data_IF_581109665507
#
_entry.id   IF_581109665507
#
_cell.length_a   1.000
_cell.length_b   1.000
_cell.length_c   1.000
_cell.angle_alpha   90.00
_cell.angle_beta   90.00
_cell.angle_gamma   90.00
#
_symmetry.space_group_name_H-M   'P 1'
#
loop_
_entity.id
_entity.type
_entity.pdbx_description
1 polymer ?
2 non-polymer ?
3 non-polymer ?
4 non-polymer ?
5 non-polymer ?
6 water ?
#
# COMPACT_ATOMS: atom_id res chain seq x y z
N UNK A 1 -14.90 21.21 6.80
CA UNK A 1 -13.75 20.38 6.34
C UNK A 1 -13.74 20.25 4.81
N UNK A 2 -12.55 20.27 4.24
CA UNK A 2 -12.40 19.98 2.82
C UNK A 2 -12.57 18.45 2.67
N UNK A 3 -12.76 18.03 1.43
CA UNK A 3 -12.89 16.59 1.18
C UNK A 3 -11.60 15.80 1.48
N UNK A 4 -10.44 16.41 1.23
CA UNK A 4 -9.17 15.82 1.63
C UNK A 4 -9.14 15.57 3.14
N UNK A 5 -9.53 16.57 3.90
CA UNK A 5 -9.56 16.45 5.34
C UNK A 5 -10.51 15.35 5.83
N UNK A 6 -11.69 15.26 5.20
CA UNK A 6 -12.62 14.16 5.48
C UNK A 6 -11.97 12.80 5.18
N UNK A 7 -11.33 12.70 4.02
CA UNK A 7 -10.64 11.46 3.62
C UNK A 7 -9.66 11.02 4.68
N UNK A 8 -8.83 11.97 5.12
CA UNK A 8 -7.80 11.69 6.12
C UNK A 8 -8.33 11.47 7.54
N UNK A 9 -9.61 11.80 7.77
CA UNK A 9 -10.27 11.61 9.07
C UNK A 9 -11.20 10.40 9.16
N UNK A 10 -11.14 9.51 8.16
CA UNK A 10 -11.99 8.32 8.13
C UNK A 10 -13.48 8.69 8.01
N UNK A 11 -13.78 9.82 7.38
CA UNK A 11 -15.16 10.22 7.13
C UNK A 11 -15.50 9.97 5.68
N UNK A 12 -16.79 9.88 5.39
CA UNK A 12 -17.22 9.78 4.00
C UNK A 12 -16.78 11.06 3.32
N UNK A 13 -16.30 10.94 2.10
CA UNK A 13 -15.82 12.08 1.33
C UNK A 13 -16.11 11.87 -0.13
N UNK A 14 -16.15 12.98 -0.85
CA UNK A 14 -16.47 12.96 -2.27
C UNK A 14 -15.20 12.73 -3.09
N UNK A 15 -14.85 11.46 -3.20
CA UNK A 15 -13.67 11.04 -3.93
C UNK A 15 -13.77 11.40 -5.42
N UNK A 16 -14.96 11.28 -6.01
CA UNK A 16 -15.08 11.33 -7.48
C UNK A 16 -15.20 12.71 -8.07
N UNK A 17 -15.76 13.65 -7.30
CA UNK A 17 -16.04 15.00 -7.84
C UNK A 17 -15.29 16.14 -7.17
N UNK A 18 -14.45 15.84 -6.16
CA UNK A 18 -13.67 16.90 -5.52
C UNK A 18 -12.47 17.24 -6.37
N UNK A 19 -12.40 18.48 -6.86
CA UNK A 19 -11.35 18.86 -7.79
C UNK A 19 -9.94 18.69 -7.24
N UNK A 20 -9.73 19.06 -5.97
CA UNK A 20 -8.40 18.96 -5.36
C UNK A 20 -7.93 17.48 -5.42
N UNK A 21 -8.79 16.58 -4.99
CA UNK A 21 -8.43 15.17 -4.98
C UNK A 21 -8.28 14.60 -6.38
N UNK A 22 -9.17 14.99 -7.29
CA UNK A 22 -9.01 14.62 -8.69
C UNK A 22 -7.62 15.00 -9.22
N UNK A 23 -7.20 16.24 -8.95
CA UNK A 23 -5.89 16.74 -9.43
C UNK A 23 -4.72 16.04 -8.78
N UNK A 24 -4.83 15.76 -7.49
CA UNK A 24 -3.81 14.98 -6.80
C UNK A 24 -3.67 13.58 -7.39
N UNK A 25 -4.80 12.91 -7.67
CA UNK A 25 -4.74 11.62 -8.34
C UNK A 25 -4.12 11.71 -9.72
N UNK A 26 -4.44 12.76 -10.47
CA UNK A 26 -3.84 12.93 -11.78
C UNK A 26 -2.32 13.07 -11.73
N UNK A 27 -1.82 13.81 -10.73
CA UNK A 27 -0.39 14.00 -10.48
C UNK A 27 0.26 12.64 -10.31
N UNK A 28 -0.32 11.83 -9.44
CA UNK A 28 0.25 10.52 -9.14
C UNK A 28 0.20 9.62 -10.37
N UNK A 29 -0.92 9.63 -11.10
CA UNK A 29 -1.07 8.71 -12.22
C UNK A 29 -0.06 9.04 -13.31
N UNK A 30 0.18 10.34 -13.53
CA UNK A 30 1.13 10.73 -14.57
C UNK A 30 2.57 10.33 -14.17
N UNK A 31 2.93 10.46 -12.89
CA UNK A 31 4.26 10.02 -12.44
C UNK A 31 4.38 8.49 -12.57
N UNK A 32 3.35 7.76 -12.18
CA UNK A 32 3.40 6.30 -12.29
C UNK A 32 3.57 5.93 -13.77
N UNK A 33 2.86 6.62 -14.66
CA UNK A 33 2.99 6.34 -16.07
C UNK A 33 4.44 6.54 -16.52
N UNK A 34 5.06 7.65 -16.13
CA UNK A 34 6.45 7.86 -16.47
C UNK A 34 7.35 6.76 -15.92
N UNK A 35 7.21 6.47 -14.65
CA UNK A 35 7.97 5.42 -14.01
C UNK A 35 7.81 4.07 -14.73
N UNK A 36 6.56 3.74 -15.10
CA UNK A 36 6.25 2.47 -15.73
C UNK A 36 6.79 2.35 -17.15
N UNK A 37 7.23 3.47 -17.72
CA UNK A 37 7.81 3.50 -19.04
C UNK A 37 9.28 3.98 -19.01
N UNK A 38 9.93 3.81 -17.85
CA UNK A 38 11.35 4.09 -17.66
C UNK A 38 12.09 2.74 -17.54
N UNK A 39 13.14 2.60 -18.34
CA UNK A 39 13.93 1.38 -18.38
C UNK A 39 14.37 0.95 -16.96
N UNK A 40 14.24 -0.35 -16.59
CA UNK A 40 14.55 -0.71 -15.18
C UNK A 40 15.98 -0.41 -14.75
N UNK A 41 16.92 -0.41 -15.69
CA UNK A 41 18.30 -0.08 -15.36
C UNK A 41 18.62 1.44 -15.32
N UNK A 42 17.63 2.32 -15.57
CA UNK A 42 17.84 3.79 -15.46
C UNK A 42 17.64 4.19 -14.01
N UNK A 43 18.63 3.82 -13.20
CA UNK A 43 18.49 3.83 -11.76
C UNK A 43 18.18 5.20 -11.22
N UNK A 44 18.95 6.21 -11.66
CA UNK A 44 18.79 7.59 -11.17
C UNK A 44 17.42 8.14 -11.46
N UNK A 45 16.98 7.99 -12.72
CA UNK A 45 15.68 8.50 -13.14
C UNK A 45 14.55 7.83 -12.36
N UNK A 46 14.66 6.53 -12.15
CA UNK A 46 13.63 5.80 -11.39
C UNK A 46 13.58 6.29 -9.96
N UNK A 47 14.73 6.49 -9.32
CA UNK A 47 14.80 7.02 -7.94
C UNK A 47 14.14 8.40 -7.87
N UNK A 48 14.48 9.25 -8.84
CA UNK A 48 13.90 10.62 -8.91
C UNK A 48 12.38 10.54 -8.97
N UNK A 49 11.85 9.66 -9.82
CA UNK A 49 10.41 9.56 -10.03
C UNK A 49 9.73 8.98 -8.80
N UNK A 50 10.32 7.97 -8.19
CA UNK A 50 9.81 7.39 -6.95
C UNK A 50 9.72 8.45 -5.84
N UNK A 51 10.81 9.22 -5.70
CA UNK A 51 10.86 10.21 -4.64
C UNK A 51 9.84 11.33 -4.93
N UNK A 52 9.66 11.68 -6.20
CA UNK A 52 8.61 12.65 -6.56
C UNK A 52 7.20 12.10 -6.25
N UNK A 53 6.98 10.84 -6.56
CA UNK A 53 5.70 10.21 -6.35
C UNK A 53 5.32 10.17 -4.88
N UNK A 54 6.26 9.72 -4.05
CA UNK A 54 5.98 9.59 -2.62
C UNK A 54 6.28 10.87 -1.85
N UNK A 55 6.78 11.90 -2.53
CA UNK A 55 7.11 13.18 -1.89
C UNK A 55 8.01 12.99 -0.66
N UNK A 56 9.05 12.19 -0.87
CA UNK A 56 10.00 11.84 0.20
C UNK A 56 11.32 11.43 -0.43
N UNK A 57 12.37 11.44 0.39
CA UNK A 57 13.65 10.90 -0.01
C UNK A 57 13.75 9.45 0.46
N UNK A 58 13.46 8.51 -0.43
CA UNK A 58 13.44 7.13 -0.06
C UNK A 58 14.85 6.61 0.21
N UNK A 59 14.90 5.59 1.04
CA UNK A 59 16.13 4.90 1.44
C UNK A 59 15.95 3.43 1.10
N UNK A 60 16.50 3.01 -0.05
CA UNK A 60 16.42 1.65 -0.51
C UNK A 60 14.97 1.15 -0.55
N UNK A 61 14.15 1.93 -1.24
CA UNK A 61 12.80 1.51 -1.61
C UNK A 61 12.89 1.09 -3.10
N UNK A 62 12.75 -0.20 -3.33
CA UNK A 62 12.87 -0.78 -4.66
C UNK A 62 11.48 -1.07 -5.22
N UNK A 63 11.12 -0.37 -6.29
CA UNK A 63 9.80 -0.48 -6.90
C UNK A 63 9.98 -1.10 -8.31
N UNK A 64 9.44 -2.32 -8.51
CA UNK A 64 9.49 -3.01 -9.78
C UNK A 64 8.27 -2.63 -10.53
N UNK A 65 8.44 -2.26 -11.79
CA UNK A 65 7.33 -1.80 -12.58
C UNK A 65 6.53 -3.02 -13.14
N UNK A 66 5.21 -2.81 -13.43
CA UNK A 66 4.52 -1.54 -13.18
C UNK A 66 4.11 -1.37 -11.73
N UNK A 67 3.88 -0.12 -11.36
CA UNK A 67 3.41 0.24 -10.03
C UNK A 67 2.28 1.25 -10.16
N UNK A 68 1.40 1.24 -9.17
CA UNK A 68 0.29 2.17 -9.11
C UNK A 68 0.05 2.63 -7.67
N UNK A 69 -0.37 3.88 -7.54
CA UNK A 69 -0.82 4.43 -6.29
C UNK A 69 -1.83 5.54 -6.63
N UNK A 70 -2.58 6.00 -5.64
CA UNK A 70 -3.58 7.05 -5.90
C UNK A 70 -3.09 8.46 -5.62
N UNK A 71 -2.40 8.64 -4.50
CA UNK A 71 -1.90 9.94 -4.11
C UNK A 71 -0.37 9.98 -4.02
N UNK A 72 0.24 8.89 -3.55
CA UNK A 72 1.68 8.80 -3.41
C UNK A 72 2.17 9.38 -2.10
N UNK A 73 1.83 10.64 -1.85
CA UNK A 73 2.19 11.28 -0.60
C UNK A 73 1.55 10.67 0.63
N UNK A 74 0.54 9.79 0.44
CA UNK A 74 -0.12 9.16 1.54
C UNK A 74 0.37 7.75 1.82
N UNK A 75 1.50 7.40 1.21
CA UNK A 75 2.25 6.18 1.52
C UNK A 75 3.49 6.62 2.30
N UNK A 76 3.57 6.19 3.55
CA UNK A 76 4.67 6.49 4.44
C UNK A 76 5.59 5.28 4.47
N UNK A 77 6.85 5.49 4.10
CA UNK A 77 7.78 4.41 3.87
C UNK A 77 8.96 4.43 4.82
N UNK A 78 9.28 3.26 5.36
CA UNK A 78 10.58 3.05 5.99
C UNK A 78 11.66 2.77 4.97
N UNK A 79 12.78 2.26 5.47
CA UNK A 79 13.90 1.90 4.64
C UNK A 79 13.86 0.41 4.32
N UNK A 80 14.45 0.07 3.19
CA UNK A 80 14.59 -1.34 2.77
C UNK A 80 13.23 -1.95 2.56
N UNK A 81 12.51 -1.38 1.60
CA UNK A 81 11.16 -1.85 1.23
C UNK A 81 11.26 -2.31 -0.23
N UNK A 82 10.94 -3.57 -0.45
CA UNK A 82 11.13 -4.21 -1.74
C UNK A 82 9.73 -4.54 -2.28
N UNK A 83 9.37 -3.92 -3.39
CA UNK A 83 8.02 -4.05 -3.96
C UNK A 83 8.15 -4.66 -5.34
N UNK A 84 7.69 -5.90 -5.51
CA UNK A 84 7.82 -6.57 -6.80
C UNK A 84 6.68 -6.10 -7.74
N UNK A 85 6.66 -6.64 -8.95
CA UNK A 85 5.87 -6.14 -10.04
C UNK A 85 4.37 -6.12 -9.80
N UNK A 86 3.72 -5.09 -10.34
CA UNK A 86 2.28 -5.03 -10.42
C UNK A 86 1.60 -4.87 -9.09
N UNK A 87 2.18 -4.06 -8.20
CA UNK A 87 1.52 -3.74 -6.98
C UNK A 87 0.75 -2.43 -7.09
N UNK A 88 -0.21 -2.29 -6.19
CA UNK A 88 -1.05 -1.09 -6.13
C UNK A 88 -1.25 -0.68 -4.67
N UNK A 89 -0.69 0.48 -4.31
CA UNK A 89 -0.90 1.05 -2.98
C UNK A 89 -2.01 2.11 -3.10
N UNK A 90 -3.24 1.66 -2.85
CA UNK A 90 -4.43 2.51 -2.97
C UNK A 90 -4.57 3.26 -1.65
N UNK A 91 -4.06 4.50 -1.66
CA UNK A 91 -3.66 5.21 -0.44
C UNK A 91 -4.50 6.44 -0.07
N UNK A 92 -5.78 6.45 -0.41
CA UNK A 92 -6.63 7.52 0.17
C UNK A 92 -6.60 7.51 1.68
N UNK A 93 -6.62 6.31 2.25
CA UNK A 93 -6.29 6.11 3.64
C UNK A 93 -4.78 5.88 3.70
N UNK A 94 -4.14 6.43 4.69
CA UNK A 94 -2.70 6.35 4.75
C UNK A 94 -2.26 4.89 4.77
N UNK A 95 -1.22 4.59 3.99
CA UNK A 95 -0.57 3.27 4.04
C UNK A 95 0.80 3.52 4.67
N UNK A 96 1.00 2.94 5.84
CA UNK A 96 2.27 3.12 6.56
C UNK A 96 3.02 1.79 6.45
N UNK A 97 4.26 1.84 5.95
CA UNK A 97 5.07 0.63 5.76
C UNK A 97 6.34 0.84 6.56
N UNK A 98 6.68 -0.16 7.37
CA UNK A 98 7.88 -0.10 8.20
C UNK A 98 9.16 -0.36 7.43
N UNK A 99 10.22 -0.68 8.18
CA UNK A 99 11.54 -0.97 7.62
C UNK A 99 11.61 -2.47 7.33
N UNK A 100 12.38 -2.83 6.29
CA UNK A 100 12.70 -4.25 6.01
C UNK A 100 11.43 -5.02 5.71
N UNK A 101 10.78 -4.59 4.63
CA UNK A 101 9.48 -5.13 4.21
C UNK A 101 9.63 -5.68 2.79
N UNK A 102 9.25 -6.95 2.61
CA UNK A 102 9.32 -7.63 1.32
C UNK A 102 7.88 -7.87 0.82
N UNK A 103 7.54 -7.20 -0.27
CA UNK A 103 6.21 -7.25 -0.83
C UNK A 103 6.28 -7.95 -2.18
N UNK A 104 5.58 -9.08 -2.28
CA UNK A 104 5.57 -9.86 -3.48
C UNK A 104 4.81 -9.24 -4.63
N UNK A 105 4.90 -9.89 -5.80
CA UNK A 105 4.27 -9.37 -6.98
C UNK A 105 2.76 -9.44 -6.89
N UNK A 106 2.10 -8.53 -7.58
CA UNK A 106 0.65 -8.58 -7.72
C UNK A 106 -0.07 -8.48 -6.37
N UNK A 107 0.47 -7.64 -5.49
CA UNK A 107 -0.17 -7.34 -4.22
C UNK A 107 -0.92 -6.02 -4.32
N UNK A 108 -2.12 -6.03 -3.72
CA UNK A 108 -2.96 -4.87 -3.65
C UNK A 108 -3.20 -4.48 -2.21
N UNK A 109 -2.86 -3.25 -1.85
CA UNK A 109 -3.15 -2.69 -0.52
C UNK A 109 -4.26 -1.69 -0.72
N UNK A 110 -5.47 -2.07 -0.29
CA UNK A 110 -6.68 -1.33 -0.65
C UNK A 110 -7.26 -0.63 0.56
N UNK A 111 -7.17 0.70 0.60
CA UNK A 111 -7.79 1.45 1.71
C UNK A 111 -9.20 1.95 1.40
N UNK A 112 -9.69 1.79 0.15
CA UNK A 112 -10.96 2.38 -0.23
C UNK A 112 -12.13 1.49 0.01
N UNK A 113 -13.15 2.05 0.66
CA UNK A 113 -14.47 1.45 0.65
C UNK A 113 -15.47 2.38 -0.02
N UNK A 114 -16.47 1.77 -0.64
CA UNK A 114 -17.66 2.46 -1.11
C UNK A 114 -18.84 2.08 -0.22
N UNK A 115 -19.87 2.93 -0.21
CA UNK A 115 -21.12 2.51 0.44
C UNK A 115 -21.68 1.25 -0.18
N UNK A 116 -22.29 0.39 0.65
CA UNK A 116 -22.99 -0.75 0.10
C UNK A 116 -24.27 -0.36 -0.65
N UNK A 117 -24.96 0.66 -0.14
CA UNK A 117 -26.18 1.13 -0.78
C UNK A 117 -25.81 1.81 -2.08
N UNK A 118 -26.40 1.38 -3.20
CA UNK A 118 -25.97 1.93 -4.48
C UNK A 118 -26.30 3.39 -4.69
N UNK A 119 -27.36 3.87 -4.02
CA UNK A 119 -27.67 5.28 -4.17
C UNK A 119 -26.57 6.18 -3.65
N UNK A 120 -26.04 5.87 -2.48
CA UNK A 120 -24.92 6.63 -1.91
C UNK A 120 -23.65 6.34 -2.67
N UNK A 121 -23.45 5.09 -3.09
CA UNK A 121 -22.24 4.77 -3.86
C UNK A 121 -22.17 5.50 -5.17
N UNK A 122 -23.30 5.58 -5.86
CA UNK A 122 -23.34 6.18 -7.17
C UNK A 122 -23.02 7.68 -7.19
N UNK A 123 -23.18 8.29 -6.03
CA UNK A 123 -22.85 9.70 -5.73
C UNK A 123 -21.34 9.95 -5.62
N UNK A 124 -20.54 8.90 -5.53
CA UNK A 124 -19.10 9.05 -5.54
C UNK A 124 -18.43 9.05 -4.20
N UNK A 125 -19.19 8.85 -3.16
CA UNK A 125 -18.64 8.89 -1.83
C UNK A 125 -17.82 7.66 -1.51
N UNK A 126 -16.73 7.86 -0.80
CA UNK A 126 -15.88 6.78 -0.30
C UNK A 126 -15.51 7.03 1.15
N UNK A 127 -15.00 5.99 1.81
CA UNK A 127 -14.45 6.13 3.14
C UNK A 127 -13.16 5.32 3.15
N UNK A 128 -12.10 5.93 3.63
CA UNK A 128 -10.77 5.33 3.55
C UNK A 128 -10.38 4.78 4.92
N UNK A 129 -9.89 3.54 4.93
CA UNK A 129 -9.42 2.84 6.10
C UNK A 129 -7.93 2.61 5.99
N UNK A 130 -7.12 3.30 6.80
CA UNK A 130 -5.68 3.18 6.72
C UNK A 130 -5.19 1.73 6.89
N UNK A 131 -4.06 1.43 6.23
CA UNK A 131 -3.39 0.16 6.33
C UNK A 131 -2.03 0.41 6.98
N UNK A 132 -1.71 -0.41 7.97
CA UNK A 132 -0.41 -0.36 8.65
C UNK A 132 0.31 -1.67 8.41
N UNK A 133 1.50 -1.60 7.81
CA UNK A 133 2.32 -2.77 7.52
C UNK A 133 3.57 -2.66 8.43
N UNK A 134 3.68 -3.57 9.39
CA UNK A 134 4.79 -3.56 10.32
C UNK A 134 6.13 -3.73 9.67
N UNK A 135 7.18 -3.30 10.36
CA UNK A 135 8.53 -3.63 9.94
C UNK A 135 8.75 -5.14 9.97
N UNK A 136 9.76 -5.58 9.22
CA UNK A 136 10.20 -6.96 9.31
C UNK A 136 9.09 -7.94 8.89
N UNK A 137 8.40 -7.61 7.78
CA UNK A 137 7.32 -8.42 7.27
C UNK A 137 7.63 -8.92 5.86
N UNK A 138 6.90 -9.97 5.47
CA UNK A 138 7.04 -10.57 4.13
C UNK A 138 5.66 -10.96 3.64
N UNK A 139 5.34 -10.49 2.43
CA UNK A 139 4.10 -10.82 1.73
C UNK A 139 4.44 -11.63 0.51
N UNK A 140 3.80 -12.78 0.37
CA UNK A 140 3.91 -13.55 -0.86
C UNK A 140 3.19 -12.84 -2.00
N UNK A 141 3.26 -13.41 -3.19
CA UNK A 141 2.59 -12.81 -4.32
C UNK A 141 1.08 -12.94 -4.23
N UNK A 142 0.38 -12.09 -4.97
CA UNK A 142 -1.10 -12.24 -5.15
C UNK A 142 -1.88 -11.99 -3.83
N UNK A 143 -1.33 -11.18 -2.93
CA UNK A 143 -2.03 -10.88 -1.69
C UNK A 143 -2.86 -9.59 -1.85
N UNK A 144 -4.05 -9.59 -1.27
CA UNK A 144 -4.88 -8.38 -1.15
C UNK A 144 -5.04 -8.08 0.34
N UNK A 145 -4.72 -6.84 0.72
CA UNK A 145 -4.91 -6.37 2.10
C UNK A 145 -6.05 -5.33 2.05
N UNK A 146 -7.04 -5.51 2.92
CA UNK A 146 -8.25 -4.74 2.86
C UNK A 146 -8.26 -3.53 3.79
N UNK A 147 -9.26 -2.63 3.63
CA UNK A 147 -9.22 -1.37 4.35
C UNK A 147 -9.18 -1.55 5.86
N UNK A 148 -8.36 -0.74 6.48
CA UNK A 148 -8.30 -0.69 7.96
C UNK A 148 -7.42 -1.75 8.58
N UNK A 149 -6.77 -2.59 7.78
CA UNK A 149 -6.01 -3.72 8.29
C UNK A 149 -4.59 -3.32 8.71
N UNK A 150 -4.18 -3.93 9.81
CA UNK A 150 -2.83 -3.82 10.33
C UNK A 150 -2.18 -5.20 10.30
N UNK A 151 -0.99 -5.27 9.71
CA UNK A 151 -0.18 -6.49 9.81
C UNK A 151 0.99 -6.21 10.77
N UNK A 152 1.04 -6.99 11.85
CA UNK A 152 2.05 -6.80 12.89
C UNK A 152 3.46 -7.06 12.45
N UNK A 153 4.39 -6.38 13.12
CA UNK A 153 5.81 -6.55 12.85
C UNK A 153 6.21 -8.03 12.96
N UNK A 154 7.11 -8.44 12.07
CA UNK A 154 7.64 -9.78 12.15
C UNK A 154 6.78 -10.85 11.52
N UNK A 155 5.67 -10.46 10.88
CA UNK A 155 4.70 -11.43 10.35
C UNK A 155 4.93 -11.70 8.86
N UNK A 156 4.40 -12.83 8.45
CA UNK A 156 4.51 -13.32 7.07
C UNK A 156 3.12 -13.68 6.60
N UNK A 157 2.78 -13.18 5.40
CA UNK A 157 1.47 -13.39 4.78
C UNK A 157 1.66 -14.27 3.54
N UNK A 158 1.05 -15.45 3.54
CA UNK A 158 1.22 -16.36 2.42
C UNK A 158 0.64 -15.87 1.11
N UNK A 159 1.20 -16.36 0.02
CA UNK A 159 0.72 -16.02 -1.29
C UNK A 159 -0.77 -16.27 -1.42
N UNK A 160 -1.44 -15.36 -2.12
CA UNK A 160 -2.86 -15.52 -2.43
C UNK A 160 -3.81 -15.12 -1.31
N UNK A 161 -3.26 -14.67 -0.17
CA UNK A 161 -4.07 -14.36 0.94
C UNK A 161 -4.97 -13.17 0.67
N UNK A 162 -6.14 -13.16 1.32
CA UNK A 162 -7.03 -12.01 1.34
C UNK A 162 -7.16 -11.59 2.80
N UNK A 163 -6.47 -10.51 3.15
CA UNK A 163 -6.30 -10.16 4.56
C UNK A 163 -7.44 -9.21 4.98
N UNK A 164 -8.44 -9.81 5.64
CA UNK A 164 -9.69 -9.12 5.99
C UNK A 164 -9.66 -8.55 7.41
N UNK A 165 -8.74 -9.07 8.23
CA UNK A 165 -8.62 -8.76 9.63
C UNK A 165 -7.15 -8.60 10.01
N UNK A 166 -6.91 -7.89 11.10
CA UNK A 166 -5.58 -7.61 11.56
C UNK A 166 -4.83 -8.90 11.87
N UNK A 167 -3.54 -8.89 11.55
CA UNK A 167 -2.67 -10.03 11.79
C UNK A 167 -1.73 -9.64 12.94
N UNK A 168 -1.72 -10.44 14.02
CA UNK A 168 -0.82 -10.12 15.11
C UNK A 168 0.64 -10.19 14.69
N UNK A 169 1.52 -9.54 15.45
CA UNK A 169 2.96 -9.66 15.22
C UNK A 169 3.50 -11.07 15.34
N UNK A 170 4.63 -11.31 14.68
CA UNK A 170 5.38 -12.57 14.78
C UNK A 170 4.49 -13.78 14.47
N UNK A 171 3.66 -13.65 13.42
CA UNK A 171 2.72 -14.69 13.01
C UNK A 171 2.83 -14.98 11.54
N UNK A 172 2.64 -16.25 11.20
CA UNK A 172 2.45 -16.68 9.82
C UNK A 172 0.95 -16.82 9.60
N UNK A 173 0.45 -16.21 8.53
CA UNK A 173 -0.99 -16.21 8.24
C UNK A 173 -1.21 -16.42 6.76
N UNK A 174 -2.20 -17.26 6.41
CA UNK A 174 -2.48 -17.63 5.01
C UNK A 174 -3.97 -17.76 4.83
N UNK A 175 -4.41 -17.64 3.58
CA UNK A 175 -5.75 -18.01 3.22
C UNK A 175 -6.66 -16.89 2.75
N UNK A 176 -7.83 -17.32 2.29
CA UNK A 176 -8.91 -16.46 1.95
C UNK A 176 -10.12 -16.95 2.76
N UNK A 177 -10.47 -16.31 3.88
CA UNK A 177 -9.83 -15.13 4.47
C UNK A 177 -8.54 -15.53 5.19
N UNK A 178 -7.63 -14.58 5.35
CA UNK A 178 -6.34 -14.87 5.90
C UNK A 178 -6.42 -15.11 7.41
N UNK A 179 -5.87 -16.25 7.85
CA UNK A 179 -5.92 -16.65 9.25
C UNK A 179 -4.54 -17.06 9.73
N UNK A 180 -4.21 -16.73 10.97
CA UNK A 180 -2.96 -17.17 11.58
C UNK A 180 -2.89 -18.70 11.62
N UNK A 181 -1.75 -19.25 11.17
CA UNK A 181 -1.50 -20.68 11.24
C UNK A 181 -0.54 -21.01 12.36
N UNK A 182 0.47 -20.19 12.62
CA UNK A 182 1.42 -20.42 13.71
C UNK A 182 2.20 -19.17 14.04
N UNK A 183 2.90 -19.20 15.16
CA UNK A 183 3.82 -18.16 15.52
C UNK A 183 5.13 -18.39 14.81
N UNK A 184 5.85 -17.29 14.67
CA UNK A 184 7.16 -17.28 14.08
C UNK A 184 8.13 -16.92 15.19
N UNK A 185 9.16 -17.74 15.33
CA UNK A 185 10.23 -17.43 16.20
C UNK A 185 11.22 -16.52 15.47
N UNK A 186 11.25 -15.28 15.87
CA UNK A 186 12.16 -14.28 15.33
C UNK A 186 13.35 -13.95 16.22
N UNK A 187 13.69 -14.84 17.12
CA UNK A 187 14.81 -14.55 18.01
C UNK A 187 16.13 -14.48 17.21
N UNK A 188 17.05 -13.67 17.71
CA UNK A 188 18.39 -13.55 17.14
C UNK A 188 19.09 -14.93 16.91
N UNK A 189 19.30 -15.21 15.55
CA UNK A 189 19.96 -16.53 15.29
C UNK A 189 21.37 -16.63 15.81
N UNK A 190 21.79 -17.86 16.08
CA UNK A 190 23.16 -18.15 16.49
C UNK A 190 24.10 -18.20 15.27
X LIG B 1 -5.97 -13.73 12.02
X LIG B 1 -6.18 -15.11 12.34
X LIG B 1 -7.23 -13.07 11.50
X LIG B 1 -8.18 -12.86 12.57
X LIG C 1 -0.37 17.16 -0.36
X LIG C 1 1.00 17.39 -0.67
X LIG C 1 -0.48 16.25 0.85
X LIG C 1 -0.52 16.97 2.10
X LIG D 1 -22.67 11.13 6.13
X LIG D 1 -23.80 10.54 5.45
X LIG D 1 -22.35 10.36 7.41
X LIG D 1 -22.59 8.95 7.26
X LIG E 1 -13.30 2.49 6.23
X LIG E 1 -13.98 2.56 7.49
X LIG E 1 -12.91 1.05 5.99
X LIG E 1 -12.11 0.52 7.07
X LIG F 1 -0.86 4.44 -13.58
X LIG F 1 -0.74 4.48 -15.02
X LIG F 1 -0.20 3.17 -13.03
X LIG F 1 -0.60 2.00 -13.76
X LIG G 1 -11.52 0.74 -7.64
X LIG H 1 -10.87 -15.46 13.51
X LIG H 1 -11.78 -14.73 14.47
X LIG H 1 -10.26 -14.47 12.56
X LIG H 1 -11.69 -16.46 12.75
X LIG H 1 -9.77 -16.20 14.25
X LIG I 1 -13.09 -12.08 1.29
X LIG I 1 -13.30 -13.02 2.21
X LIG I 1 -13.91 -12.90 3.40
X LIG I 1 -14.32 -11.65 3.60
X LIG I 1 -14.19 -10.59 2.74
X LIG I 1 -13.54 -10.82 1.51
X LIG I 1 -13.33 -9.89 0.60
X LIG I 1 -14.73 -9.44 3.29
X LIG I 1 -15.19 -9.83 4.45
X LIG I 1 -14.97 -11.16 4.71
X LIG I 1 -15.34 -11.92 5.89
X LIG I 1 -14.67 -11.43 7.16
X LIG I 1 -13.45 -12.11 7.40
X LIG I 1 -15.74 -11.74 8.20
X LIG I 1 -15.67 -13.14 8.62
X LIG I 1 -16.24 -13.56 10.07
X LIG I 1 -15.61 -14.93 10.34
X LIG I 1 -15.77 -12.51 11.06
X LIG I 1 -17.75 -13.63 9.96
X LIG I 1 -17.03 -11.49 7.44
X LIG I 1 -16.74 -11.80 6.06
X LIG I 1 -17.57 -10.07 7.50
X LIG I 1 -16.46 -9.17 7.72
X LIG I 1 -16.68 -7.58 7.72
X LIG I 1 -15.43 -6.95 7.23
X LIG I 1 -17.25 -7.18 9.02
X LIG I 1 -17.80 -7.37 6.61
X LIG I 1 -18.03 -6.13 5.65
X LIG I 1 -19.44 -6.19 5.18
X LIG I 1 -17.54 -4.91 6.34
X LIG I 1 -17.04 -6.31 4.43
X LIG I 1 -16.56 -6.05 2.05
X LIG I 1 -17.29 -5.50 3.27
X LIG I 1 -17.08 -5.26 0.83
X LIG I 1 -16.88 -7.54 1.85
X LIG I 1 -15.01 -5.83 2.24
X LIG I 1 -14.42 -6.79 3.10
X LIG I 1 -14.25 -5.79 0.92
X LIG I 1 -13.97 -6.83 0.32
X LIG I 1 -13.96 -4.57 0.47
X LIG I 1 -13.36 -4.28 -0.82
X LIG I 1 -12.10 -3.49 -0.68
X LIG I 1 -11.51 -3.18 -2.04
X LIG I 1 -11.32 -4.05 -2.86
X LIG I 1 -11.24 -1.89 -2.28
X LIG I 1 -10.58 -1.47 -3.51
X LIG I 1 -11.58 -1.18 -4.61
X LIG I 1 -12.65 0.20 -4.18
#
# INVERSE_FOLDING_TARGET
MTEKEKMLAEKWYDANFDQYLINERARAKDICFELNHTRPSATNKRKELIDQLFQTTTDNVSISIPFDTDYGWNVKLGKNVYVNTNCYFMDGGQITIGDNVFIGPNCGFYTATHPLNFHHRNEGFEKAGPIHIGSNTWFGGHVAVLPGVTIGEGSVIGAGSVVTKDIPPHSLAVGNPCKVVRKIDNDLPSETLNDETIK
EDO C1 O1 C2 O2
EDO C1 O1 C2 O2
EDO C1 O1 C2 O2
EDO C1 O1 C2 O2
EDO C1 O1 C2 O2
CL CL
PO4 P O1 O2 O3 O4
COA N1A C2A N3A C4A C5A C6A N6A N7A C8A N9A C1B C2B O2B C3B O3B P3B O7A O8A O9A C4B O4B C5B O5B P1A O1A O2A O3A P2A O4A O5A O6A CBP CCP CDP CEP CAP OAP C9P O9P N8P C7P C6P C5P O5P N4P C3P C2P S1P
#
